data_IF_782479210979
#
_entry.id   IF_782479210979
#
_cell.length_a   1.000
_cell.length_b   1.000
_cell.length_c   1.000
_cell.angle_alpha   90.00
_cell.angle_beta   90.00
_cell.angle_gamma   90.00
#
_symmetry.space_group_name_H-M   'P 1'
#
loop_
_entity.id
_entity.type
_entity.pdbx_description
1 polymer ?
#
# COMPACT_ATOMS: atom_id res chain seq x y z
N UNK A 1 16.05 -33.09 -4.05
CA UNK A 1 17.04 -31.87 -4.38
C UNK A 1 16.66 -30.63 -5.83
N UNK A 2 16.57 -29.71 -5.58
CA UNK A 2 15.90 -28.32 -5.99
C UNK A 2 16.66 -27.15 -7.03
N UNK A 3 16.79 -27.01 -8.29
CA UNK A 3 18.09 -25.97 -8.78
C UNK A 3 18.10 -24.59 -7.88
N UNK A 4 18.85 -24.07 -7.73
CA UNK A 4 19.47 -23.08 -7.31
C UNK A 4 18.87 -21.70 -8.46
N UNK A 5 18.88 -21.84 -9.23
CA UNK A 5 18.11 -20.83 -10.30
C UNK A 5 16.79 -20.30 -10.54
N UNK A 6 16.28 -19.27 -10.17
CA UNK A 6 14.82 -19.08 -9.79
C UNK A 6 14.27 -19.28 -10.83
N UNK A 7 14.67 -19.27 -12.13
CA UNK A 7 14.03 -19.78 -13.20
C UNK A 7 13.50 -21.09 -13.60
N UNK A 8 14.30 -21.98 -13.23
CA UNK A 8 14.90 -23.53 -13.00
C UNK A 8 13.86 -23.77 -12.12
N UNK A 9 14.00 -23.37 -11.21
CA UNK A 9 13.14 -23.87 -9.71
C UNK A 9 11.69 -23.74 -10.09
N UNK A 10 10.84 -22.29 -10.02
CA UNK A 10 9.28 -21.96 -10.56
C UNK A 10 9.16 -23.30 -11.78
N UNK A 11 9.88 -23.41 -12.48
CA UNK A 11 9.38 -24.35 -13.55
C UNK A 11 9.38 -25.88 -13.46
N UNK A 12 10.20 -26.40 -12.59
CA UNK A 12 10.26 -27.58 -11.85
C UNK A 12 9.10 -27.61 -10.72
N UNK A 13 8.66 -26.19 -9.98
CA UNK A 13 7.72 -26.31 -9.46
C UNK A 13 6.21 -26.32 -10.21
N UNK A 14 5.97 -25.64 -10.77
CA UNK A 14 4.69 -25.34 -12.08
C UNK A 14 4.52 -26.87 -12.58
N UNK A 15 5.51 -27.68 -13.08
CA UNK A 15 5.26 -28.44 -14.39
C UNK A 15 5.32 -29.74 -13.13
N UNK A 16 6.22 -30.47 -12.51
CA UNK A 16 6.18 -31.30 -11.40
C UNK A 16 5.61 -31.31 -10.31
N UNK A 17 5.67 -30.66 -9.13
CA UNK A 17 5.73 -30.71 -8.26
C UNK A 17 4.75 -29.88 -7.38
N UNK A 18 3.94 -29.26 -8.09
CA UNK A 18 2.39 -28.69 -7.72
C UNK A 18 2.01 -29.39 -8.11
N UNK A 19 1.72 -29.97 -9.58
CA UNK A 19 0.49 -31.12 -9.99
C UNK A 19 1.09 -32.35 -9.39
N UNK A 20 1.84 -33.16 -8.65
CA UNK A 20 2.20 -34.13 -7.48
C UNK A 20 1.70 -34.05 -6.03
N UNK A 21 1.16 -32.49 -6.13
CA UNK A 21 0.94 -32.65 -4.83
C UNK A 21 -0.28 -32.15 -4.59
N UNK A 22 -0.88 -31.36 -5.67
CA UNK A 22 -2.55 -31.36 -5.22
C UNK A 22 -3.19 -31.83 -6.61
N UNK A 23 -2.57 -32.80 -7.15
CA UNK A 23 -3.57 -34.31 -7.84
C UNK A 23 -4.28 -35.04 -6.80
N UNK A 24 -4.24 -34.91 -5.52
CA UNK A 24 -4.61 -35.55 -4.11
C UNK A 24 -5.57 -35.00 -3.45
N UNK A 25 -4.67 -33.19 -3.42
CA UNK A 25 -5.67 -32.29 -2.20
C UNK A 25 -6.86 -31.91 -2.29
N UNK A 26 -7.93 -31.95 -2.30
CA UNK A 26 -9.49 -31.22 -2.32
C UNK A 26 -9.09 -29.92 -2.60
N UNK A 27 -9.75 -29.03 -3.67
CA UNK A 27 -9.89 -27.50 -3.91
C UNK A 27 -10.84 -27.33 -3.30
N UNK A 28 -10.75 -27.52 -1.61
CA UNK A 28 -12.04 -26.87 -1.10
C UNK A 28 -11.97 -25.74 0.32
N UNK A 29 -10.23 -25.50 -0.08
CA UNK A 29 -10.11 -23.71 0.37
C UNK A 29 -10.35 -22.82 -0.22
N UNK A 30 -10.74 -21.17 0.77
CA UNK A 30 -10.52 -19.74 -0.11
C UNK A 30 -9.37 -19.56 0.90
N UNK A 31 -9.07 -18.64 0.26
CA UNK A 31 -8.12 -17.74 0.31
C UNK A 31 -8.51 -16.08 0.62
N UNK A 32 -8.61 -15.16 1.71
CA UNK A 32 -8.85 -14.14 1.31
C UNK A 32 -7.44 -13.29 1.78
N UNK A 33 -7.29 -11.99 1.06
CA UNK A 33 -5.54 -11.95 1.52
C UNK A 33 -6.32 -9.85 1.30
N UNK A 34 -5.38 -9.57 2.14
CA UNK A 34 -5.61 -7.94 2.76
C UNK A 34 -3.91 -7.28 2.95
N UNK A 35 -3.84 -6.09 2.09
CA UNK A 35 -2.57 -5.90 2.04
C UNK A 35 -2.68 -4.28 2.99
N UNK A 36 -2.14 -3.82 3.99
CA UNK A 36 -1.70 -3.05 5.07
C UNK A 36 -0.30 -2.16 4.67
N UNK A 37 -0.39 -0.99 5.16
CA UNK A 37 0.65 -0.41 5.23
C UNK A 37 0.84 0.37 6.49
N UNK A 38 2.44 0.44 6.42
CA UNK A 38 2.82 1.16 7.83
C UNK A 38 2.50 0.56 8.81
N UNK A 39 2.36 -0.45 9.44
CA UNK A 39 2.01 -1.19 10.59
C UNK A 39 2.64 -2.70 10.50
N UNK A 40 3.09 -3.15 11.56
CA UNK A 40 4.01 -4.03 12.28
C UNK A 40 3.72 -5.70 12.40
N UNK A 41 3.94 -6.64 12.06
CA UNK A 41 3.18 -7.71 12.42
C UNK A 41 3.35 -8.09 13.45
N UNK A 42 4.03 -7.92 14.70
CA UNK A 42 3.77 -8.15 16.13
C UNK A 42 2.72 -6.68 16.45
N UNK A 43 2.85 -5.96 15.56
CA UNK A 43 1.22 -4.81 16.57
C UNK A 43 -0.13 -5.47 15.90
N UNK A 44 0.20 -6.06 14.73
CA UNK A 44 -1.15 -6.48 14.25
C UNK A 44 -1.47 -7.54 14.75
N UNK A 45 -1.02 -8.36 14.98
CA UNK A 45 -1.07 -9.80 15.99
C UNK A 45 -1.24 -9.59 17.06
N UNK A 46 -1.07 -9.17 17.94
CA UNK A 46 -1.39 -8.41 19.19
C UNK A 46 -2.95 -8.31 19.46
N UNK A 47 -3.09 -6.85 18.20
CA UNK A 47 -4.40 -6.68 17.81
C UNK A 47 -5.56 -7.76 17.75
N UNK A 48 -5.19 -8.90 16.79
CA UNK A 48 -6.03 -9.57 16.22
C UNK A 48 -5.80 -10.98 17.57
N UNK A 49 -5.21 -10.70 18.36
CA UNK A 49 -5.18 -12.75 19.16
C UNK A 49 -6.31 -12.38 20.28
N UNK A 50 -7.18 -11.30 20.32
CA UNK A 50 -7.90 -10.99 21.11
C UNK A 50 -9.10 -10.67 20.68
N UNK A 51 -9.54 -11.83 19.66
CA UNK A 51 -10.64 -12.00 18.38
C UNK A 51 -10.87 -13.58 18.54
N UNK A 52 -12.09 -13.60 18.88
CA UNK A 52 -12.62 -15.32 18.96
C UNK A 52 -12.73 -15.33 17.69
N UNK A 53 -12.05 -15.81 16.97
CA UNK A 53 -12.28 -16.16 15.57
C UNK A 53 -13.39 -17.20 15.15
N UNK A 54 -14.39 -17.40 13.90
CA UNK A 54 -15.19 -18.30 13.78
C UNK A 54 -14.44 -19.40 13.72
N UNK A 55 -15.35 -20.93 13.82
CA UNK A 55 -14.41 -22.56 14.24
C UNK A 55 -14.19 -22.26 12.38
N UNK A 56 -13.15 -23.05 11.89
CA UNK A 56 -12.23 -23.52 10.88
C UNK A 56 -11.72 -22.22 9.65
N UNK A 57 -11.52 -20.92 10.52
CA UNK A 57 -10.50 -19.72 10.08
C UNK A 57 -9.47 -19.86 10.66
N UNK A 58 -8.86 -19.77 10.05
CA UNK A 58 -7.16 -19.85 10.19
C UNK A 58 -6.36 -18.23 9.23
N UNK A 59 -5.67 -17.42 10.25
CA UNK A 59 -4.89 -16.19 10.06
C UNK A 59 -3.70 -16.65 9.91
N UNK A 60 -3.24 -15.81 8.54
CA UNK A 60 -2.02 -16.04 8.49
C UNK A 60 -1.23 -14.41 7.88
N UNK A 61 -0.13 -14.12 8.07
CA UNK A 61 0.63 -13.57 7.83
C UNK A 61 1.89 -13.43 6.94
N UNK A 62 2.49 -12.15 6.55
CA UNK A 62 3.44 -12.20 5.43
C UNK A 62 4.05 -11.01 5.18
N UNK A 63 5.29 -10.61 6.09
CA UNK A 63 5.50 -9.28 5.80
C UNK A 63 6.61 -9.28 4.84
N UNK A 64 6.56 -8.01 4.15
CA UNK A 64 6.88 -7.93 2.79
C UNK A 64 7.36 -6.07 2.62
N UNK A 65 8.02 -5.73 3.10
CA UNK A 65 8.44 -4.28 3.50
C UNK A 65 7.91 -3.14 2.11
N UNK A 66 7.51 -2.14 1.87
CA UNK A 66 7.12 -1.53 3.47
C UNK A 66 5.21 -2.42 3.58
N UNK A 67 4.47 -3.17 3.33
CA UNK A 67 3.45 -3.59 3.10
C UNK A 67 3.86 -4.81 4.22
N UNK A 68 2.37 -5.42 5.35
CA UNK A 68 2.00 -6.81 5.67
C UNK A 68 0.91 -7.36 4.63
N UNK A 69 0.94 -8.34 4.28
CA UNK A 69 -0.57 -9.41 4.06
C UNK A 69 -0.95 -10.33 5.04
N UNK A 70 -2.28 -9.82 5.07
CA UNK A 70 -3.18 -10.69 6.26
C UNK A 70 -4.14 -11.77 5.09
N UNK A 71 -3.90 -13.01 5.58
CA UNK A 71 -4.47 -14.16 4.87
C UNK A 71 -5.74 -14.54 5.61
N UNK A 72 -6.75 -14.64 5.37
CA UNK A 72 -7.91 -15.69 5.93
C UNK A 72 -7.84 -16.96 5.25
N UNK A 73 -7.62 -17.85 5.54
CA UNK A 73 -7.83 -19.63 5.42
C UNK A 73 -8.95 -19.97 6.06
N UNK A 74 -10.33 -20.48 5.06
CA UNK A 74 -11.10 -21.10 5.49
C UNK A 74 -11.83 -22.24 4.42
N UNK A 75 -12.43 -23.61 4.54
CA UNK A 75 -12.98 -23.99 4.31
C UNK A 75 -14.10 -23.40 3.02
N UNK A 76 -14.16 -23.84 1.93
CA UNK A 76 -15.52 -23.27 0.39
C UNK A 76 -16.67 -23.70 1.64
N UNK A 77 -16.94 -24.54 2.36
CA UNK A 77 -18.12 -24.71 3.08
C UNK A 77 -18.85 -23.84 4.27
N UNK A 78 -17.69 -23.44 4.75
CA UNK A 78 -17.68 -22.33 6.01
C UNK A 78 -18.24 -20.20 5.18
N UNK A 79 -19.26 -20.24 4.11
CA UNK A 79 -19.14 -19.05 3.33
C UNK A 79 -19.45 -18.08 4.86
N UNK A 80 -20.48 -18.14 6.04
CA UNK A 80 -20.78 -17.49 6.99
C UNK A 80 -20.05 -17.34 8.15
N UNK A 81 -19.24 -18.40 7.66
CA UNK A 81 -17.39 -17.85 8.85
C UNK A 81 -16.88 -17.56 8.59
N UNK A 82 -16.69 -17.42 7.39
CA UNK A 82 -15.51 -16.26 6.21
C UNK A 82 -16.26 -15.48 6.26
N UNK A 83 -17.62 -14.64 6.36
CA UNK A 83 -18.23 -13.55 6.30
C UNK A 83 -18.16 -13.08 7.73
N UNK A 84 -18.27 -13.40 8.16
CA UNK A 84 -18.09 -13.11 10.15
C UNK A 84 -16.41 -12.46 10.50
N UNK A 85 -15.90 -13.52 10.36
CA UNK A 85 -14.43 -13.39 10.02
C UNK A 85 -13.69 -12.24 9.45
N UNK A 86 -14.40 -12.11 8.37
CA UNK A 86 -13.83 -10.80 7.02
C UNK A 86 -14.18 -9.50 7.84
N UNK A 87 -15.55 -9.35 8.62
CA UNK A 87 -16.54 -8.25 8.96
C UNK A 87 -15.23 -8.02 10.55
N UNK A 88 -15.10 -9.36 11.58
CA UNK A 88 -13.66 -8.91 12.44
C UNK A 88 -12.55 -8.32 11.64
N UNK A 89 -11.93 -8.78 11.52
CA UNK A 89 -10.87 -8.55 10.45
C UNK A 89 -11.21 -6.91 9.86
N UNK A 90 -11.57 -6.87 9.03
CA UNK A 90 -12.02 -5.60 8.23
C UNK A 90 -12.19 -4.07 9.89
N UNK A 91 -12.80 -4.81 11.05
CA UNK A 91 -12.58 -3.57 11.75
C UNK A 91 -11.42 -2.79 12.53
N UNK A 92 -10.81 -4.24 12.84
CA UNK A 92 -9.37 -3.62 13.13
C UNK A 92 -8.31 -3.65 12.34
N UNK A 93 -8.22 -3.53 10.90
CA UNK A 93 -7.20 -3.56 9.87
C UNK A 93 -7.65 -2.10 9.16
N UNK A 94 -8.77 -1.33 9.37
CA UNK A 94 -9.39 -0.30 8.21
C UNK A 94 -8.66 0.64 8.29
N UNK A 95 -8.06 0.95 8.89
CA UNK A 95 -6.73 2.58 9.14
C UNK A 95 -5.42 2.04 8.36
N UNK A 96 -4.91 0.93 7.99
CA UNK A 96 -3.98 0.64 7.39
C UNK A 96 -3.99 -0.21 5.93
N UNK A 97 -5.25 -0.51 5.90
CA UNK A 97 -5.75 -1.46 4.59
C UNK A 97 -5.40 -0.32 2.80
N UNK A 98 -4.84 -1.00 2.30
CA UNK A 98 -4.53 -0.69 0.80
C UNK A 98 -4.54 -1.39 0.01
N UNK A 99 -5.11 -2.55 0.45
CA UNK A 99 -5.31 -3.33 -0.90
C UNK A 99 -6.22 -4.82 -0.67
N UNK A 100 -7.25 -5.40 -1.53
CA UNK A 100 -7.61 -6.54 -1.04
C UNK A 100 -7.65 -7.85 -2.19
N UNK A 101 -7.48 -8.99 -2.15
CA UNK A 101 -7.09 -9.81 -3.08
C UNK A 101 -5.61 -9.36 -3.67
N UNK A 102 -5.29 -8.55 -3.95
CA UNK A 102 -3.88 -8.32 -4.57
C UNK A 102 -3.49 -6.95 -3.93
N UNK A 103 -2.15 -6.67 -4.08
CA UNK A 103 -1.96 -5.40 -4.02
C UNK A 103 -1.63 -4.58 -5.23
N UNK A 104 -2.41 -3.87 -5.64
CA UNK A 104 -2.25 -3.41 -7.02
C UNK A 104 -2.39 -1.61 -6.63
N UNK A 105 -1.64 -1.20 -5.94
CA UNK A 105 -2.47 0.20 -5.79
C UNK A 105 -2.47 1.12 -7.57
N UNK A 106 -1.52 1.10 -7.70
CA UNK A 106 -0.91 1.35 -9.42
C UNK A 106 -2.48 1.76 -10.28
N UNK A 107 -2.85 0.11 -10.50
CA UNK A 107 -3.92 0.03 -10.99
C UNK A 107 -5.26 0.71 -9.99
N UNK A 108 -5.45 0.71 -9.27
CA UNK A 108 -6.49 1.16 -8.41
C UNK A 108 -6.51 2.73 -8.21
N UNK A 109 -5.51 3.32 -8.62
CA UNK A 109 -5.40 4.81 -8.42
C UNK A 109 -5.61 5.27 -10.26
N UNK A 110 -5.11 4.38 -11.37
CA UNK A 110 -5.65 4.79 -12.38
C UNK A 110 -7.13 4.42 -12.94
N UNK A 111 -7.34 3.05 -11.98
CA UNK A 111 -9.32 3.00 -12.18
C UNK A 111 -9.62 4.04 -11.73
N UNK A 112 -9.44 4.94 -10.65
CA UNK A 112 -10.31 5.91 -9.89
C UNK A 112 -10.04 6.91 -10.32
N UNK A 113 -9.05 7.48 -10.92
CA UNK A 113 -8.00 8.55 -11.95
C UNK A 113 -9.00 8.75 -13.38
N UNK A 114 -9.60 7.78 -14.01
CA UNK A 114 -10.61 7.18 -15.30
C UNK A 114 -9.56 8.15 -16.49
N UNK A 115 -9.42 9.03 -16.60
CA UNK A 115 -9.03 9.66 -18.19
C UNK A 115 -8.47 11.36 -17.64
N UNK A 116 -8.47 11.60 -16.56
CA UNK A 116 -7.98 12.86 -15.87
C UNK A 116 -6.33 12.28 -15.69
N UNK A 117 -6.00 13.38 -16.42
CA UNK A 117 -4.56 13.02 -16.04
C UNK A 117 -3.53 12.84 -14.84
N UNK A 118 -2.84 12.41 -14.31
CA UNK A 118 -2.10 12.41 -13.03
C UNK A 118 -0.38 13.24 -13.45
N UNK A 119 -0.59 14.34 -12.83
CA UNK A 119 1.12 14.76 -12.87
C UNK A 119 1.71 13.96 -11.48
N UNK A 120 3.21 13.86 -11.51
CA UNK A 120 3.81 13.49 -10.23
C UNK A 120 4.98 14.43 -10.58
N UNK A 121 5.00 15.16 -9.31
CA UNK A 121 6.35 16.21 -9.13
C UNK A 121 7.28 15.26 -8.06
N UNK A 122 8.32 15.23 -8.48
CA UNK A 122 8.98 13.95 -7.32
C UNK A 122 10.20 14.60 -7.08
N UNK A 123 10.85 14.05 -6.14
CA UNK A 123 11.86 14.85 -5.57
C UNK A 123 12.63 13.80 -4.65
N UNK A 124 12.62 13.30 -3.54
CA UNK A 124 12.74 13.35 -2.10
C UNK A 124 12.69 11.83 -2.17
N UNK A 125 11.93 11.13 -3.18
CA UNK A 125 11.50 9.28 -3.14
C UNK A 125 12.52 9.37 -4.75
N UNK A 126 13.35 9.96 -4.78
CA UNK A 126 14.58 9.46 -6.24
C UNK A 126 13.96 8.87 -7.54
N UNK A 127 12.07 9.13 -7.73
CA UNK A 127 11.51 8.54 -8.82
C UNK A 127 11.16 6.95 -8.38
N UNK A 128 10.91 7.01 -6.99
CA UNK A 128 10.01 5.43 -7.14
C UNK A 128 8.75 5.93 -6.96
N UNK A 129 8.21 6.55 -6.89
CA UNK A 129 6.41 7.08 -6.72
C UNK A 129 6.34 6.64 -8.59
N UNK A 130 6.87 7.73 -9.47
CA UNK A 130 7.07 7.40 -10.82
C UNK A 130 7.17 5.99 -11.66
N UNK A 131 7.96 5.16 -10.68
CA UNK A 131 8.26 3.60 -10.88
C UNK A 131 7.14 2.97 -10.85
N UNK A 132 6.49 3.05 -9.72
CA UNK A 132 5.69 2.26 -9.33
C UNK A 132 4.65 2.70 -10.16
N UNK A 133 3.77 3.81 -10.47
CA UNK A 133 2.89 4.11 -11.27
C UNK A 133 2.51 3.78 -13.02
N UNK A 134 4.06 4.51 -13.37
CA UNK A 134 3.91 4.62 -14.66
C UNK A 134 3.53 3.27 -15.52
N UNK A 135 3.68 2.25 -15.09
CA UNK A 135 3.46 0.90 -15.84
C UNK A 135 1.65 0.85 -15.93
N UNK A 136 0.73 1.52 -14.69
CA UNK A 136 -0.56 1.29 -14.65
C UNK A 136 -1.32 2.38 -15.71
N UNK A 137 -0.91 3.61 -16.20
CA UNK A 137 -1.72 4.78 -16.24
C UNK A 137 -0.90 5.25 -17.78
N UNK A 138 -2.19 5.50 -18.64
CA UNK A 138 -2.03 5.81 -19.61
C UNK A 138 -1.23 6.91 -19.87
N UNK A 139 -1.82 7.94 -18.59
CA UNK A 139 -1.98 9.60 -18.87
C UNK A 139 -1.16 10.13 -17.51
N UNK A 140 0.30 9.53 -17.45
CA UNK A 140 0.93 10.31 -16.59
C UNK A 140 2.35 11.33 -17.27
N UNK A 141 2.42 12.15 -16.47
CA UNK A 141 3.65 13.26 -16.23
C UNK A 141 4.13 13.11 -15.39
N UNK A 142 5.86 12.93 -15.69
CA UNK A 142 6.75 13.17 -14.91
C UNK A 142 7.96 14.59 -14.65
N UNK A 143 8.07 14.91 -13.50
CA UNK A 143 8.62 15.70 -13.09
C UNK A 143 9.44 15.63 -11.83
N UNK A 144 11.09 15.63 -12.35
CA UNK A 144 12.03 15.69 -11.45
C UNK A 144 12.99 16.89 -10.92
N UNK A 145 12.33 17.62 -9.95
CA UNK A 145 13.03 18.81 -9.95
C UNK A 145 13.38 18.97 -8.04
N UNK A 146 13.75 20.12 -7.51
CA UNK A 146 13.86 20.38 -6.52
C UNK A 146 12.45 21.08 -5.72
N UNK A 147 11.82 20.56 -4.67
CA UNK A 147 10.63 21.00 -4.85
C UNK A 147 10.44 21.47 -2.85
N UNK A 148 9.42 22.19 -2.72
CA UNK A 148 9.22 22.57 -0.97
C UNK A 148 9.40 21.81 -0.46
N UNK A 149 10.47 21.74 1.16
CA UNK A 149 10.76 21.34 2.46
C UNK A 149 9.59 21.24 3.18
N UNK A 150 8.78 21.44 3.46
CA UNK A 150 7.37 21.34 3.87
C UNK A 150 6.11 21.04 3.96
N UNK A 151 5.40 20.72 3.91
CA UNK A 151 3.70 20.19 3.70
C UNK A 151 2.88 21.15 3.42
N UNK A 152 2.90 21.91 4.25
CA UNK A 152 2.45 23.56 3.53
C UNK A 152 2.54 23.94 2.87
N UNK A 153 3.74 24.13 2.43
CA UNK A 153 4.86 24.87 1.21
C UNK A 153 4.44 23.78 -0.02
N UNK A 154 4.98 22.47 -0.20
CA UNK A 154 4.70 21.91 -1.05
C UNK A 154 3.37 21.70 -1.15
N UNK A 155 2.21 21.80 -0.58
CA UNK A 155 0.44 21.61 -0.80
C UNK A 155 -0.19 23.49 -2.15
N UNK A 156 0.71 24.71 -0.99
CA UNK A 156 0.33 25.73 -1.99
C UNK A 156 1.45 25.61 -3.37
N UNK A 157 2.23 24.91 -3.43
CA UNK A 157 3.11 25.02 -4.71
C UNK A 157 2.36 24.32 -5.42
N UNK A 158 1.72 23.09 -5.21
CA UNK A 158 1.00 22.92 -6.10
C UNK A 158 -0.38 22.84 -6.52
N UNK A 159 -0.81 23.64 -5.80
CA UNK A 159 -2.69 24.14 -5.65
C UNK A 159 -2.92 24.81 -6.99
N UNK A 160 -2.26 25.81 -7.69
CA UNK A 160 -1.92 26.42 -8.82
C UNK A 160 -2.66 25.44 -10.11
N UNK A 161 -1.89 23.90 -9.86
CA UNK A 161 -1.96 23.00 -10.94
C UNK A 161 -3.23 23.40 -11.42
N UNK A 162 -3.76 22.46 -12.28
CA UNK A 162 -5.09 22.59 -13.26
C UNK A 162 -4.85 20.73 -13.71
N UNK A 163 -4.00 20.00 -13.48
CA UNK A 163 -4.31 18.71 -13.09
C UNK A 163 -4.23 17.89 -11.61
N UNK A 164 -4.53 16.72 -11.57
CA UNK A 164 -4.34 15.74 -11.03
C UNK A 164 -2.83 15.85 -10.33
N UNK A 165 -2.43 16.37 -9.16
CA UNK A 165 -0.70 16.47 -8.87
C UNK A 165 -0.96 16.06 -7.39
N UNK A 166 0.28 14.84 -7.78
CA UNK A 166 1.23 14.26 -6.70
C UNK A 166 2.37 15.15 -6.60
N UNK A 167 3.00 15.47 -5.74
CA UNK A 167 4.24 15.73 -5.23
C UNK A 167 5.14 15.06 -4.17
N UNK A 168 6.42 14.81 -3.65
CA UNK A 168 7.10 14.50 -3.14
C UNK A 168 8.25 15.32 -2.86
N UNK A 169 8.45 16.49 -1.76
CA UNK A 169 9.31 17.27 -1.59
C UNK A 169 10.57 16.95 -1.17
N UNK A 170 11.57 18.06 -0.89
CA UNK A 170 12.54 17.55 -0.19
C UNK A 170 12.91 16.69 0.69
N UNK A 171 14.05 15.83 1.14
CA UNK A 171 14.25 15.63 2.38
C UNK A 171 15.13 16.79 2.87
N UNK A 172 14.22 16.57 4.57
CA UNK A 172 14.96 17.22 5.44
C UNK A 172 15.53 16.57 7.16
N UNK A 173 15.79 17.10 7.90
CA UNK A 173 15.71 16.43 9.35
C UNK A 173 14.70 16.21 9.78
N UNK A 174 13.28 16.99 9.34
CA UNK A 174 11.78 16.63 10.13
C UNK A 174 10.94 15.77 8.83
N UNK A 175 11.71 14.96 7.77
CA UNK A 175 11.08 14.11 7.12
C UNK A 175 10.80 14.68 5.79
N UNK A 176 10.26 13.86 4.67
CA UNK A 176 9.86 13.75 3.26
C UNK A 176 8.50 14.48 2.92
N UNK A 177 8.10 15.44 2.74
CA UNK A 177 6.68 16.37 2.67
C UNK A 177 5.84 15.84 1.13
N UNK A 178 5.28 15.33 1.28
CA UNK A 178 4.09 14.52 0.90
C UNK A 178 2.93 15.62 -0.12
N UNK A 179 2.46 15.66 -0.89
CA UNK A 179 1.33 16.26 -1.27
C UNK A 179 0.68 15.64 -2.27
N UNK A 180 -0.88 15.90 -2.26
CA UNK A 180 -1.85 15.52 -3.25
C UNK A 180 -2.54 16.37 -3.75
N UNK A 181 -2.58 17.35 -4.72
CA UNK A 181 -4.27 18.17 -5.10
C UNK A 181 -4.91 17.45 -6.34
N UNK A 182 -6.11 17.24 -5.99
CA UNK A 182 -7.16 16.82 -6.89
C UNK A 182 -8.12 17.89 -7.77
N UNK A 183 -7.67 18.96 -7.68
CA UNK A 183 -8.43 20.23 -8.68
C UNK A 183 -9.18 20.44 -7.13
N UNK A 184 -9.77 20.17 -6.35
CA UNK A 184 -11.10 20.83 -5.51
C UNK A 184 -10.51 20.59 -4.10
N UNK A 185 -9.74 19.85 -3.81
CA UNK A 185 -9.18 19.83 -2.43
C UNK A 185 -7.82 18.83 -2.48
N UNK A 186 -7.18 19.03 -1.49
CA UNK A 186 -5.39 18.95 -1.83
C UNK A 186 -4.80 18.43 0.18
N UNK A 187 -4.28 17.55 0.20
CA UNK A 187 -3.83 16.90 1.05
C UNK A 187 -2.49 17.05 1.37
N UNK A 188 -1.70 17.51 2.43
CA UNK A 188 -0.07 16.78 2.41
C UNK A 188 0.04 16.52 3.99
N UNK A 189 1.47 15.96 4.01
CA UNK A 189 1.69 15.74 5.63
C UNK A 189 3.29 15.41 4.98
N UNK A 190 4.24 15.22 6.36
CA UNK A 190 5.53 15.46 6.54
C UNK A 190 5.68 13.78 6.70
N UNK A 191 6.64 13.67 6.08
CA UNK A 191 6.78 11.50 6.84
C UNK A 191 8.13 11.16 7.51
N UNK A 192 8.37 10.98 8.54
CA UNK A 192 9.85 10.69 8.92
C UNK A 192 9.32 9.14 9.93
N UNK A 193 11.10 8.04 9.39
CA UNK A 193 10.62 6.70 9.91
C UNK A 193 12.17 6.68 10.52
N UNK A 194 12.17 7.64 11.89
CA UNK A 194 13.44 7.35 12.67
C UNK A 194 14.48 6.23 12.93
N UNK A 195 15.33 5.99 12.88
CA UNK A 195 16.20 4.76 13.05
C UNK A 195 16.25 3.76 12.35
N UNK A 196 15.50 3.57 10.82
CA UNK A 196 15.65 3.08 9.86
C UNK A 196 16.61 3.33 8.56
N UNK A 197 16.79 2.05 7.94
CA UNK A 197 17.67 2.25 6.76
C UNK A 197 17.28 3.33 5.54
N UNK A 198 18.00 4.45 4.67
CA UNK A 198 17.26 4.99 4.15
C UNK A 198 16.71 5.04 2.71
N UNK A 199 17.20 3.98 2.03
CA UNK A 199 16.41 3.45 0.91
C UNK A 199 15.02 2.70 1.28
N UNK A 200 14.96 1.83 2.66
CA UNK A 200 13.70 1.80 2.97
C UNK A 200 12.56 2.82 3.57
N UNK A 201 12.94 4.06 3.94
CA UNK A 201 12.59 5.19 4.39
C UNK A 201 11.66 5.63 2.78
N UNK A 202 12.54 5.70 1.75
CA UNK A 202 12.50 6.00 0.58
C UNK A 202 11.16 5.23 -0.18
N UNK A 203 11.16 3.93 0.04
CA UNK A 203 10.12 2.99 -0.43
C UNK A 203 8.89 3.42 0.65
N UNK A 204 8.89 3.54 1.84
CA UNK A 204 7.97 3.77 2.53
C UNK A 204 7.36 4.92 2.19
N UNK A 205 8.13 6.05 2.14
CA UNK A 205 7.32 7.50 1.90
C UNK A 205 6.63 7.21 0.18
N UNK A 206 7.25 6.48 -0.48
CA UNK A 206 6.74 6.51 -2.02
C UNK A 206 5.33 5.60 -1.78
N UNK A 207 5.18 4.60 -1.39
CA UNK A 207 4.35 3.87 -1.08
C UNK A 207 3.52 4.55 -0.18
N UNK A 208 3.20 5.54 0.72
CA UNK A 208 2.49 6.42 1.47
C UNK A 208 2.34 7.38 0.67
N UNK A 209 2.71 8.24 -0.27
CA UNK A 209 2.35 9.09 -1.27
C UNK A 209 0.97 8.26 -2.44
N UNK A 210 1.05 7.12 -2.32
CA UNK A 210 0.15 6.21 -3.67
C UNK A 210 -0.50 5.99 -2.91
N UNK A 211 -0.87 5.50 -1.24
CA UNK A 211 -1.62 5.18 -0.64
C UNK A 211 -2.59 6.52 -0.34
N UNK A 212 -2.33 7.84 0.09
CA UNK A 212 -2.84 9.32 0.22
C UNK A 212 -3.31 9.51 -1.18
N UNK A 213 -2.85 8.86 -2.41
CA UNK A 213 -3.71 9.17 -3.58
C UNK A 213 -5.03 9.02 -3.85
N UNK A 214 -4.93 7.27 -3.62
CA UNK A 214 -6.25 6.16 -3.70
C UNK A 214 -6.69 6.69 -2.88
N UNK A 215 -6.53 6.84 -1.35
CA UNK A 215 -7.85 7.47 -0.55
C UNK A 215 -8.07 8.48 -0.54
N UNK A 216 -8.00 9.91 -1.11
CA UNK A 216 -8.21 10.54 -2.15
C UNK A 216 -9.61 10.52 -2.72
N UNK A 217 -8.41 10.23 -3.98
CA UNK A 217 -10.03 9.18 -5.09
C UNK A 217 -10.91 8.56 -5.01
N UNK A 218 -11.13 7.88 -3.47
CA UNK A 218 -11.94 6.89 -2.74
C UNK A 218 -12.56 7.88 -1.92
N UNK A 219 -12.57 9.01 -2.22
CA UNK A 219 -13.45 9.68 -0.94
C UNK A 219 -13.00 10.27 0.33
N UNK A 220 -11.55 9.36 1.01
CA UNK A 220 -10.79 9.23 1.78
C UNK A 220 -10.33 10.12 2.40
N UNK A 221 -9.92 10.57 3.90
CA UNK A 221 -8.66 10.96 4.29
C UNK A 221 -7.87 10.00 4.10
N UNK A 222 -6.58 11.07 4.01
CA UNK A 222 -4.74 10.60 4.00
C UNK A 222 -5.21 9.63 5.43
N UNK A 223 -4.15 8.61 5.09
CA UNK A 223 -4.02 7.82 6.48
C UNK A 223 -2.60 8.81 7.17
N UNK A 224 -2.57 9.44 8.39
CA UNK A 224 -1.80 10.04 9.15
C UNK A 224 -1.40 8.95 10.27
N UNK A 225 -1.83 7.88 10.83
CA UNK A 225 -1.88 6.77 11.86
C UNK A 225 -0.36 5.83 11.41
N UNK A 226 0.46 5.64 10.83
CA UNK A 226 1.31 5.03 10.67
C UNK A 226 2.07 4.64 11.72
N UNK A 227 1.99 3.12 12.27
CA UNK A 227 3.45 2.47 13.59
C UNK A 227 4.32 2.45 13.05
N UNK A 228 4.79 2.49 11.68
CA UNK A 228 6.23 2.08 11.21
C UNK A 228 6.81 3.40 10.49
N UNK A 229 6.16 4.87 11.18
CA UNK A 229 6.21 6.02 10.49
C UNK A 229 5.87 7.38 11.59
N UNK A 230 6.43 8.11 11.66
CA UNK A 230 5.93 9.53 12.07
C UNK A 230 5.23 10.90 11.27
N UNK A 231 3.95 10.72 11.62
CA UNK A 231 3.77 12.09 10.49
C UNK A 231 3.86 13.39 11.65
N UNK A 232 4.86 14.64 10.85
CA UNK A 232 5.53 15.21 11.84
C UNK A 232 4.42 16.87 11.34
N UNK A 233 3.94 17.28 10.38
CA UNK A 233 3.00 17.90 9.72
C UNK A 233 2.03 17.25 8.67
N UNK A 234 0.69 18.41 9.36
CA UNK A 234 -0.49 17.78 8.30
C UNK A 234 -1.16 19.16 7.71
N UNK A 235 -1.40 19.06 6.49
CA UNK A 235 -2.07 20.38 5.66
C UNK A 235 -3.27 19.64 4.89
N UNK A 236 -4.22 20.97 5.09
CA UNK A 236 -5.16 20.70 4.00
C UNK A 236 -5.82 21.89 3.52
N UNK A 237 -6.64 21.98 2.14
CA UNK A 237 -7.08 22.86 1.83
C UNK A 237 -8.43 22.34 0.82
#
# INVERSE_FOLDING_TARGET
>A
FTPGVPSEFKRMCDDHILPAIFSNVPDDTVILRYFLLGIGESSIGKRLSGISWPEGITIGYRAFFPYLEIKITARKTGGSELTAAETLLLREISPWLVGRKQLDIACNISKLSGVIPLQVLEYGTRGRVIREIAGAMESVSCRLKPLPETAHDLLAYIKPERCRTIAVGRETENGIPIAYWGGLRGFAFTIRMPGRDHERFLDFAAAAALDMVQRVLSGHRPNCSYEMAEVTEEAEV
#
